data_IF_653757056161
#
_entry.id   IF_653757056161
#
_cell.length_a   1.000
_cell.length_b   1.000
_cell.length_c   1.000
_cell.angle_alpha   90.00
_cell.angle_beta   90.00
_cell.angle_gamma   90.00
#
_symmetry.space_group_name_H-M   'P 1'
#
loop_
_entity.id
_entity.type
_entity.pdbx_description
1 polymer ?
#
# COMPACT_ATOMS: atom_id res chain seq x y z
N UNK A 1 31.42 -32.32 61.62
CA UNK A 1 30.93 -30.74 61.10
C UNK A 1 30.79 -30.76 59.66
N UNK A 2 29.59 -30.78 59.15
CA UNK A 2 28.67 -30.27 58.00
C UNK A 2 29.71 -28.92 56.76
N UNK A 3 29.56 -29.13 56.07
CA UNK A 3 30.37 -27.98 55.00
C UNK A 3 29.09 -27.76 54.15
N UNK A 4 28.39 -26.73 54.87
CA UNK A 4 27.31 -25.96 53.78
C UNK A 4 27.78 -25.20 52.25
N UNK A 5 27.45 -26.07 51.61
CA UNK A 5 27.67 -25.15 50.44
C UNK A 5 26.78 -24.33 49.18
N UNK A 6 27.23 -22.85 49.61
CA UNK A 6 26.85 -21.85 49.15
C UNK A 6 26.53 -22.04 47.30
N UNK A 7 25.05 -21.81 47.32
CA UNK A 7 24.41 -22.31 45.98
C UNK A 7 24.74 -20.92 44.73
N UNK A 8 25.69 -20.44 44.46
CA UNK A 8 25.49 -19.48 43.56
C UNK A 8 24.22 -19.22 43.08
N UNK A 9 23.25 -18.75 43.18
CA UNK A 9 22.41 -18.04 41.71
C UNK A 9 23.19 -17.33 41.09
N UNK A 10 23.52 -17.14 39.83
CA UNK A 10 23.56 -16.67 38.63
C UNK A 10 22.46 -15.94 37.94
N UNK A 11 22.40 -15.13 38.42
CA UNK A 11 21.44 -13.95 37.64
C UNK A 11 21.63 -13.72 36.03
N UNK A 12 21.31 -14.50 35.01
CA UNK A 12 21.21 -14.48 33.98
C UNK A 12 20.35 -13.37 33.10
N UNK A 13 21.09 -12.00 33.43
CA UNK A 13 20.41 -11.18 32.64
C UNK A 13 20.29 -11.56 30.99
N UNK A 14 19.05 -11.23 30.43
CA UNK A 14 18.61 -11.06 29.75
C UNK A 14 18.82 -9.58 29.00
N UNK A 15 19.46 -9.23 28.25
CA UNK A 15 19.54 -7.46 27.88
C UNK A 15 18.71 -7.95 26.30
N UNK A 16 17.55 -7.56 27.08
CA UNK A 16 17.05 -7.36 25.65
C UNK A 16 17.11 -6.08 24.74
N UNK A 17 17.70 -5.78 23.68
CA UNK A 17 18.17 -5.42 23.01
C UNK A 17 16.77 -4.65 22.64
N UNK A 18 16.32 -3.12 22.81
CA UNK A 18 15.42 -2.19 22.74
C UNK A 18 15.95 -1.98 20.84
N UNK A 19 14.85 -2.89 20.19
CA UNK A 19 15.17 -2.16 18.57
C UNK A 19 14.97 -0.88 18.40
N UNK A 20 16.38 -0.29 17.95
CA UNK A 20 16.15 1.09 17.74
C UNK A 20 15.79 1.26 16.07
N UNK A 21 14.80 1.80 16.37
CA UNK A 21 14.07 2.01 14.91
C UNK A 21 15.01 3.13 14.06
N UNK A 22 15.14 3.35 13.19
CA UNK A 22 15.64 4.46 12.22
C UNK A 22 14.97 5.11 12.20
N UNK A 23 15.32 6.30 11.87
CA UNK A 23 14.38 7.45 11.08
C UNK A 23 14.27 7.35 10.03
N UNK A 24 14.87 7.09 8.75
CA UNK A 24 14.58 6.78 7.49
C UNK A 24 14.50 4.99 7.19
N UNK A 25 13.58 4.99 6.47
CA UNK A 25 13.51 3.28 5.83
C UNK A 25 13.49 3.31 4.27
N UNK A 26 13.64 2.22 3.38
CA UNK A 26 13.73 2.16 2.35
C UNK A 26 13.45 0.88 2.12
N UNK A 27 12.26 0.38 1.94
CA UNK A 27 11.29 -1.12 1.83
C UNK A 27 11.06 -1.59 0.47
N UNK A 28 10.42 -2.83 0.37
CA UNK A 28 10.36 -3.15 -1.08
C UNK A 28 8.74 -3.33 -1.02
N UNK A 29 7.74 -3.14 -1.73
CA UNK A 29 6.25 -3.06 -2.03
C UNK A 29 5.88 -4.26 -3.62
N UNK A 30 4.99 -4.79 -3.30
CA UNK A 30 4.19 -6.14 -4.44
C UNK A 30 3.03 -5.79 -4.49
N UNK A 31 2.65 -5.64 -5.89
CA UNK A 31 1.27 -5.26 -6.63
C UNK A 31 0.69 -6.45 -6.35
N UNK A 32 -0.77 -6.67 -6.02
CA UNK A 32 -1.71 -7.53 -6.62
C UNK A 32 -2.60 -6.86 -6.89
N UNK A 33 -3.78 -7.32 -7.51
CA UNK A 33 -4.56 -6.96 -8.24
C UNK A 33 -6.18 -7.62 -8.15
N UNK A 34 -7.01 -6.88 -8.14
CA UNK A 34 -8.68 -7.12 -7.55
C UNK A 34 -9.32 -6.06 -8.62
N UNK A 35 -10.81 -6.91 -8.66
CA UNK A 35 -12.06 -5.34 -9.43
C UNK A 35 -13.51 -6.42 -9.11
N UNK A 36 -13.97 -5.23 -9.19
CA UNK A 36 -15.45 -5.91 -8.97
C UNK A 36 -15.88 -5.71 -10.44
N UNK A 37 -16.52 -6.70 -10.49
CA UNK A 37 -17.56 -6.53 -12.29
C UNK A 37 -18.89 -5.29 -12.09
N UNK A 38 -19.57 -5.18 -13.09
CA UNK A 38 -20.37 -4.01 -12.75
C UNK A 38 -22.14 -4.69 -12.23
N UNK A 39 -21.82 -6.02 -11.72
CA UNK A 39 -22.57 -6.54 -10.93
C UNK A 39 -21.91 -6.50 -8.98
N UNK A 40 -21.38 -5.86 -9.06
CA UNK A 40 -20.67 -5.87 -7.52
C UNK A 40 -19.84 -7.23 -7.45
N UNK A 41 -19.73 -8.30 -8.15
CA UNK A 41 -18.86 -9.27 -7.64
C UNK A 41 -17.31 -8.87 -7.91
N UNK A 42 -16.70 -9.21 -6.71
CA UNK A 42 -15.69 -9.48 -6.07
C UNK A 42 -14.77 -10.68 -7.39
N UNK A 43 -13.98 -10.03 -7.89
CA UNK A 43 -12.70 -11.20 -9.12
C UNK A 43 -11.67 -10.66 -8.31
N UNK A 44 -10.75 -11.55 -8.08
CA UNK A 44 -9.30 -11.29 -7.51
C UNK A 44 -8.66 -12.30 -8.44
N UNK A 45 -7.32 -11.29 -9.09
CA UNK A 45 -6.48 -11.47 -10.29
C UNK A 45 -6.02 -12.58 -10.17
N UNK A 46 -5.68 -13.26 -9.20
CA UNK A 46 -4.55 -14.81 -9.03
C UNK A 46 -5.96 -15.90 -9.32
N UNK A 47 -7.29 -15.38 -9.22
CA UNK A 47 -8.02 -16.24 -9.95
C UNK A 47 -8.90 -16.04 -11.14
N UNK A 48 -8.26 -15.27 -12.05
CA UNK A 48 -8.51 -15.41 -12.95
C UNK A 48 -7.78 -15.81 -14.20
N UNK A 49 -7.86 -16.49 -14.77
CA UNK A 49 -7.25 -17.75 -15.85
C UNK A 49 -6.53 -16.62 -16.90
N UNK A 50 -7.40 -15.45 -17.54
CA UNK A 50 -7.28 -15.03 -18.66
C UNK A 50 -8.34 -13.50 -18.49
N UNK A 51 -7.30 -12.50 -18.89
CA UNK A 51 -8.12 -11.30 -19.48
C UNK A 51 -9.56 -11.43 -20.36
N UNK A 52 -9.49 -11.93 -21.34
CA UNK A 52 -10.99 -12.35 -21.78
C UNK A 52 -11.73 -12.89 -20.89
N UNK A 53 -11.49 -13.25 -19.66
CA UNK A 53 -12.55 -13.70 -18.73
C UNK A 53 -13.29 -12.62 -18.12
N UNK A 54 -12.87 -10.97 -17.97
CA UNK A 54 -13.36 -10.37 -17.79
C UNK A 54 -14.31 -9.57 -18.85
N UNK A 55 -15.45 -9.67 -18.46
CA UNK A 55 -16.72 -8.98 -19.43
C UNK A 55 -17.23 -7.23 -19.00
N UNK A 56 -16.79 -7.23 -17.62
CA UNK A 56 -17.38 -5.85 -17.45
C UNK A 56 -16.36 -5.44 -15.90
N UNK A 57 -16.67 -4.06 -15.87
CA UNK A 57 -15.99 -3.39 -14.57
C UNK A 57 -16.74 -2.53 -14.04
N UNK A 58 -16.72 -2.33 -12.66
CA UNK A 58 -17.24 -1.32 -11.93
C UNK A 58 -16.40 -0.80 -10.67
N UNK A 59 -15.18 -1.02 -11.05
CA UNK A 59 -14.23 -0.93 -10.06
C UNK A 59 -12.26 -1.66 -10.37
N UNK A 60 -11.73 -1.40 -10.67
CA UNK A 60 -10.36 -1.80 -11.24
C UNK A 60 -9.28 -1.17 -10.07
N UNK A 61 -8.70 -2.33 -8.90
CA UNK A 61 -7.47 -1.96 -7.93
C UNK A 61 -6.38 -2.53 -7.92
N UNK A 62 -5.78 -2.01 -8.10
CA UNK A 62 -4.50 -2.67 -7.44
C UNK A 62 -3.54 -1.73 -5.94
N UNK A 63 -3.69 -3.20 -5.85
CA UNK A 63 -2.91 -2.99 -3.77
C UNK A 63 -1.43 -3.08 -3.79
N UNK A 64 -1.02 -2.63 -3.17
CA UNK A 64 0.59 -2.72 -2.30
C UNK A 64 0.41 -2.69 -1.44
N UNK A 65 1.27 -4.15 -0.59
CA UNK A 65 1.46 -4.33 0.38
C UNK A 65 2.92 -4.35 0.61
N UNK A 66 3.53 -3.68 1.89
CA UNK A 66 4.63 -2.96 2.09
C UNK A 66 5.14 -3.62 3.73
N UNK A 67 5.97 -3.91 3.78
CA UNK A 67 6.69 -4.68 4.98
C UNK A 67 8.05 -3.83 6.03
N UNK A 68 7.71 -3.32 6.80
CA UNK A 68 9.32 -3.32 7.51
C UNK A 68 9.64 -4.06 8.51
N UNK A 69 10.95 -4.61 8.83
CA UNK A 69 11.37 -4.93 10.31
C UNK A 69 11.19 -4.36 11.55
N UNK A 70 10.28 -3.49 11.81
CA UNK A 70 9.39 -2.76 12.56
C UNK A 70 8.79 -2.81 13.33
N UNK A 71 7.44 -3.85 13.11
CA UNK A 71 5.99 -4.02 13.03
C UNK A 71 5.18 -2.96 12.03
N UNK A 72 5.54 -2.20 11.45
CA UNK A 72 4.77 -1.46 10.44
C UNK A 72 4.34 -2.28 9.50
N UNK A 73 3.14 -2.01 8.68
CA UNK A 73 2.72 -2.36 7.40
C UNK A 73 2.27 -1.23 6.56
N UNK A 74 2.67 -0.49 5.33
CA UNK A 74 2.20 0.25 4.43
C UNK A 74 1.07 -0.10 3.10
N UNK A 75 -0.01 -0.59 3.82
CA UNK A 75 -1.18 -0.65 2.44
C UNK A 75 -1.43 0.31 1.67
N UNK A 76 -0.76 0.18 0.06
CA UNK A 76 -1.68 1.54 -0.72
C UNK A 76 -2.11 0.93 -1.46
N UNK A 77 -3.64 1.50 -2.22
CA UNK A 77 -4.37 0.90 -2.81
C UNK A 77 -4.87 2.02 -3.71
N UNK A 78 -4.42 1.88 -5.00
CA UNK A 78 -4.50 2.36 -6.00
C UNK A 78 -6.17 1.85 -6.73
N UNK A 79 -7.02 2.58 -6.72
CA UNK A 79 -8.65 2.59 -7.25
C UNK A 79 -9.06 3.94 -8.52
N UNK A 80 -9.17 3.15 -9.45
CA UNK A 80 -10.34 3.48 -10.36
C UNK A 80 -11.64 2.83 -10.24
N UNK A 81 -12.82 3.22 -9.86
CA UNK A 81 -13.76 3.13 -9.42
C UNK A 81 -15.03 3.80 -9.95
N UNK A 82 -16.19 3.47 -10.49
CA UNK A 82 -17.02 4.28 -11.41
C UNK A 82 -18.32 4.25 -10.53
N UNK A 83 -18.78 5.17 -10.36
CA UNK A 83 -19.85 5.51 -9.75
C UNK A 83 -20.83 6.18 -10.31
N UNK A 84 -22.21 5.60 -11.03
CA UNK A 84 -22.77 5.84 -12.14
C UNK A 84 -22.00 5.94 -13.20
N UNK A 85 -22.45 7.06 -13.69
CA UNK A 85 -21.52 7.97 -15.09
C UNK A 85 -20.21 8.67 -14.93
N UNK A 86 -19.51 8.56 -13.27
CA UNK A 86 -18.50 9.11 -13.12
C UNK A 86 -17.38 7.92 -12.68
N UNK A 87 -16.07 8.45 -12.84
CA UNK A 87 -15.00 7.50 -12.79
C UNK A 87 -14.00 8.45 -11.30
N UNK A 88 -14.11 8.17 -10.44
CA UNK A 88 -12.95 8.33 -9.40
C UNK A 88 -11.51 7.78 -9.04
N UNK A 89 -10.88 7.59 -9.85
CA UNK A 89 -9.47 8.11 -9.55
C UNK A 89 -9.05 7.86 -8.17
N UNK A 90 -8.35 7.27 -7.49
CA UNK A 90 -7.81 7.78 -6.02
C UNK A 90 -7.03 6.37 -5.62
N UNK A 91 -5.83 7.38 -4.74
CA UNK A 91 -4.80 6.70 -4.30
C UNK A 91 -4.59 6.73 -3.00
N UNK A 92 -5.06 5.61 -1.97
CA UNK A 92 -5.08 5.02 -0.85
C UNK A 92 -3.75 5.18 0.09
N UNK A 93 -3.38 5.46 1.36
CA UNK A 93 -2.28 4.66 2.08
C UNK A 93 -2.71 4.64 3.61
N UNK A 94 -2.06 3.78 4.41
CA UNK A 94 -2.71 3.41 5.13
C UNK A 94 -0.79 3.35 5.86
N UNK A 95 -0.44 3.30 7.48
CA UNK A 95 0.34 3.36 8.41
C UNK A 95 -0.05 2.39 9.06
N UNK A 96 -0.16 0.93 9.01
CA UNK A 96 -0.82 0.40 10.34
C UNK A 96 0.82 -0.11 10.95
N UNK A 97 0.56 -0.23 12.35
CA UNK A 97 1.61 -0.66 13.68
C UNK A 97 1.01 -1.19 14.34
N UNK A 98 1.89 -2.57 15.14
CA UNK A 98 1.31 -3.60 15.45
C UNK A 98 1.92 -3.14 16.91
N UNK A 99 1.55 -3.03 17.91
CA UNK A 99 1.72 -2.64 19.16
C UNK A 99 2.57 -3.90 20.15
N UNK A 100 3.16 -3.32 21.31
CA UNK A 100 3.28 -4.77 22.33
C UNK A 100 2.86 -5.29 22.51
N UNK A 101 1.19 -5.15 22.49
CA UNK A 101 0.47 -6.50 22.76
C UNK A 101 -0.33 -6.72 21.60
N UNK A 102 -0.06 -6.72 20.77
CA UNK A 102 -0.34 -7.22 19.56
C UNK A 102 -1.53 -6.67 18.71
N UNK A 103 -1.83 -5.27 19.65
CA UNK A 103 -3.21 -4.58 18.47
C UNK A 103 -2.68 -3.71 17.18
N UNK A 104 -3.68 -3.82 16.34
CA UNK A 104 -3.07 -2.65 15.18
C UNK A 104 -3.57 -1.57 15.74
N UNK A 105 -2.80 -0.44 15.18
CA UNK A 105 -2.75 1.00 15.40
C UNK A 105 -2.77 1.50 13.90
N UNK A 106 -3.54 2.68 13.85
CA UNK A 106 -3.45 3.49 12.51
C UNK A 106 -1.88 4.52 12.76
N UNK A 107 -1.05 5.08 12.58
CA UNK A 107 -0.38 6.04 12.63
C UNK A 107 -0.95 6.78 11.59
N UNK A 108 -0.62 7.92 11.89
CA UNK A 108 -1.24 9.12 11.19
C UNK A 108 -0.26 9.53 9.88
N UNK A 109 0.00 9.82 8.97
CA UNK A 109 0.71 10.17 7.55
C UNK A 109 0.14 11.65 7.44
N UNK A 110 1.82 12.11 7.74
CA UNK A 110 1.59 13.75 7.37
C UNK A 110 1.17 14.28 5.89
N UNK A 111 2.61 13.63 5.27
CA UNK A 111 2.58 13.87 3.70
C UNK A 111 3.08 12.43 3.28
N UNK A 112 2.47 12.28 1.67
CA UNK A 112 2.66 11.26 1.05
C UNK A 112 2.73 12.06 -0.44
N UNK A 113 3.42 10.80 -1.02
CA UNK A 113 4.50 11.31 -2.63
C UNK A 113 4.09 9.99 -3.40
N UNK A 114 3.77 10.08 -4.12
CA UNK A 114 3.46 8.76 -5.49
C UNK A 114 4.27 9.31 -6.89
N UNK A 115 5.59 8.53 -6.92
CA UNK A 115 5.78 8.38 -8.46
C UNK A 115 5.43 7.45 -9.36
N UNK A 116 4.78 7.51 -10.17
CA UNK A 116 5.00 6.71 -11.73
C UNK A 116 5.63 7.26 -12.73
N UNK A 117 6.54 6.94 -13.61
CA UNK A 117 6.80 6.97 -14.83
C UNK A 117 7.32 8.57 -14.44
N UNK A 118 6.63 9.63 -15.30
CA UNK A 118 6.77 11.45 -14.89
C UNK A 118 5.99 11.86 -14.51
N UNK A 119 5.02 11.08 -14.10
CA UNK A 119 3.88 11.73 -12.70
C UNK A 119 4.47 11.99 -11.31
N UNK A 120 4.27 12.88 -10.65
CA UNK A 120 3.73 13.00 -9.54
C UNK A 120 2.54 13.26 -8.75
N UNK A 121 2.12 12.56 -7.42
CA UNK A 121 0.41 12.50 -7.41
C UNK A 121 0.71 12.79 -5.83
N UNK A 122 0.81 14.24 -5.55
CA UNK A 122 0.87 14.31 -3.95
C UNK A 122 -0.35 15.61 -3.62
N UNK A 123 -0.46 16.10 -2.14
CA UNK A 123 -1.51 16.94 -1.75
C UNK A 123 -1.51 18.60 -2.54
N UNK A 124 -0.63 18.85 -3.58
CA UNK A 124 -0.19 19.82 -3.96
C UNK A 124 -1.09 20.09 -5.38
N UNK A 125 -1.46 18.91 -6.16
CA UNK A 125 -1.56 18.42 -7.36
C UNK A 125 -3.29 17.42 -7.47
N UNK A 126 -3.34 16.70 -6.38
CA UNK A 126 -4.25 15.90 -6.04
C UNK A 126 -5.16 16.30 -4.81
N UNK A 127 -6.56 16.13 -4.81
CA UNK A 127 -7.06 16.54 -3.14
C UNK A 127 -7.11 15.60 -2.00
N UNK A 128 -6.63 15.82 -0.86
CA UNK A 128 -5.98 15.09 0.12
C UNK A 128 -7.85 15.22 1.21
N UNK A 129 -8.01 13.99 0.86
CA UNK A 129 -8.73 13.57 2.39
C UNK A 129 -8.26 12.45 3.26
N UNK A 130 -8.97 12.83 4.90
CA UNK A 130 -7.82 11.80 5.91
C UNK A 130 -9.66 10.89 6.43
N UNK A 131 -9.61 9.81 6.17
CA UNK A 131 -11.04 9.48 6.66
C UNK A 131 -10.53 8.22 7.67
N UNK A 132 -11.02 8.31 9.05
CA UNK A 132 -10.37 7.15 9.57
C UNK A 132 -9.15 7.01 9.41
N UNK A 133 -8.08 8.03 9.77
CA UNK A 133 -6.90 8.20 9.50
C UNK A 133 -6.21 7.43 8.36
N UNK A 134 -6.92 7.46 7.48
CA UNK A 134 -6.20 6.68 6.08
C UNK A 134 -6.40 8.26 5.31
N UNK A 135 -5.20 8.39 4.72
CA UNK A 135 -4.83 9.06 3.79
C UNK A 135 -5.04 9.03 2.44
N UNK A 136 -6.29 9.85 1.73
CA UNK A 136 -6.74 9.77 0.46
C UNK A 136 -5.90 10.64 -0.52
N UNK A 137 -5.49 10.61 -1.58
CA UNK A 137 -5.43 11.20 -2.49
C UNK A 137 -6.35 11.17 -3.84
N UNK A 138 -7.27 12.24 -4.02
CA UNK A 138 -8.02 11.65 -5.49
C UNK A 138 -7.86 12.77 -6.07
N UNK A 139 -7.98 12.19 -7.94
CA UNK A 139 -7.90 12.95 -9.06
C UNK A 139 -9.29 13.78 -9.30
N UNK A 140 -9.05 15.26 -9.50
CA UNK A 140 -10.46 15.74 -9.72
C UNK A 140 -10.93 15.59 -11.27
N UNK A 141 -10.24 15.72 -12.06
CA UNK A 141 -9.72 15.78 -13.37
C UNK A 141 -9.84 14.59 -13.99
N UNK A 142 -9.72 13.52 -13.31
CA UNK A 142 -9.82 12.14 -13.75
C UNK A 142 -8.62 11.74 -14.77
N UNK A 143 -8.16 12.86 -15.73
CA UNK A 143 -6.86 12.22 -16.79
C UNK A 143 -5.97 11.91 -15.67
N UNK A 144 -5.56 12.27 -14.91
CA UNK A 144 -3.83 12.14 -14.40
C UNK A 144 -4.14 10.67 -13.67
N UNK A 145 -5.22 10.70 -13.61
CA UNK A 145 -5.47 8.95 -12.59
C UNK A 145 -5.53 7.93 -13.14
N UNK A 146 -6.47 8.31 -13.96
CA UNK A 146 -6.53 7.71 -15.40
C UNK A 146 -5.00 6.86 -16.28
N UNK A 147 -4.38 8.22 -16.48
CA UNK A 147 -2.74 8.42 -16.97
C UNK A 147 -1.77 7.57 -16.21
N UNK A 148 -2.04 7.53 -14.71
CA UNK A 148 -1.11 7.33 -13.71
C UNK A 148 -1.64 5.35 -13.41
N UNK A 149 -2.47 5.09 -13.38
CA UNK A 149 -3.04 3.78 -13.67
C UNK A 149 -2.59 3.08 -15.01
N UNK A 150 -2.77 3.83 -16.09
CA UNK A 150 -2.49 3.35 -17.41
C UNK A 150 -0.85 3.34 -17.29
N UNK A 151 0.34 4.13 -16.84
CA UNK A 151 1.25 3.62 -16.72
C UNK A 151 1.81 2.51 -15.84
N UNK A 152 1.22 2.50 -14.72
CA UNK A 152 1.17 1.21 -14.14
C UNK A 152 1.52 0.07 -14.60
N UNK A 153 0.27 -0.12 -15.39
CA UNK A 153 -0.41 -1.31 -16.24
C UNK A 153 0.35 -1.40 -17.72
N UNK A 154 1.56 -0.64 -18.09
CA UNK A 154 2.32 -0.31 -19.16
C UNK A 154 3.71 -0.81 -18.37
N UNK A 155 3.90 -1.14 -17.07
CA UNK A 155 4.95 -1.63 -16.41
C UNK A 155 6.08 -0.70 -15.93
N UNK A 156 5.38 -0.02 -15.47
CA UNK A 156 6.16 1.92 -15.07
C UNK A 156 6.51 1.08 -13.42
N UNK A 157 7.35 1.82 -12.62
CA UNK A 157 7.47 1.08 -10.87
C UNK A 157 6.29 2.18 -10.57
N UNK A 158 6.34 1.76 -9.54
CA UNK A 158 5.71 2.88 -8.21
C UNK A 158 6.33 3.08 -7.42
N UNK A 159 6.97 4.24 -6.76
CA UNK A 159 7.57 4.67 -5.77
C UNK A 159 6.68 5.41 -4.41
N UNK A 160 6.38 5.21 -3.51
CA UNK A 160 5.79 6.11 -2.76
C UNK A 160 7.07 6.75 -1.55
N UNK A 161 6.68 8.06 -1.37
CA UNK A 161 7.22 8.59 -0.27
C UNK A 161 6.32 9.08 0.52
N UNK A 162 6.83 8.82 1.92
CA UNK A 162 5.76 9.18 2.81
C UNK A 162 6.45 9.97 4.58
N UNK A 163 5.75 10.34 4.99
CA UNK A 163 6.58 10.96 6.21
C UNK A 163 5.53 10.87 7.21
N UNK A 164 5.64 10.65 8.59
CA UNK A 164 5.07 10.15 9.70
C UNK A 164 5.45 11.24 10.96
N UNK A 165 4.85 11.21 12.09
CA UNK A 165 5.29 11.42 13.20
C UNK A 165 5.80 10.91 14.43
N UNK A 166 6.03 10.07 14.04
CA UNK A 166 6.85 9.10 14.75
C UNK A 166 7.80 7.83 13.57
N UNK A 167 8.68 7.12 14.33
CA UNK A 167 9.71 6.58 13.59
C UNK A 167 9.14 5.36 13.33
N UNK A 168 9.74 4.81 11.95
CA UNK A 168 10.38 5.52 10.89
C UNK A 168 9.51 6.83 10.69
N UNK A 169 10.13 7.98 10.65
CA UNK A 169 10.07 9.26 10.59
C UNK A 169 9.70 9.48 8.90
N UNK A 170 10.48 9.11 8.24
CA UNK A 170 10.76 8.57 6.97
C UNK A 170 10.30 7.35 6.03
N UNK A 171 9.61 7.01 5.13
CA UNK A 171 9.56 5.62 4.77
C UNK A 171 9.20 6.02 2.87
N UNK A 172 10.31 5.10 2.48
CA UNK A 172 10.22 5.25 0.68
C UNK A 172 10.12 3.56 0.46
N UNK A 173 8.58 3.27 -0.49
CA UNK A 173 8.19 1.93 -0.57
C UNK A 173 8.82 2.00 -2.58
N UNK A 174 9.84 1.56 -2.80
CA UNK A 174 10.05 0.96 -3.93
C UNK A 174 9.40 -0.12 -4.34
N UNK A 175 8.18 -0.31 -5.04
CA UNK A 175 7.35 -1.02 -5.56
C UNK A 175 7.73 -1.59 -7.36
N UNK A 176 8.26 -3.04 -7.47
CA UNK A 176 8.32 -3.78 -8.62
C UNK A 176 7.31 -3.11 -9.71
N UNK A 177 7.64 -3.16 -11.35
CA UNK A 177 6.25 -3.55 -12.22
C UNK A 177 5.42 -4.57 -11.84
N UNK A 178 4.49 -3.86 -12.08
CA UNK A 178 3.23 -5.26 -12.87
C UNK A 178 3.70 -6.60 -13.37
N UNK A 179 3.58 -7.83 -12.97
CA UNK A 179 3.77 -9.13 -13.65
C UNK A 179 3.28 -8.97 -14.99
N UNK A 180 3.61 -9.65 -16.02
CA UNK A 180 2.84 -9.42 -17.24
C UNK A 180 1.63 -9.53 -17.14
N UNK A 181 1.26 -10.62 -16.06
CA UNK A 181 -0.32 -11.42 -16.46
C UNK A 181 -0.88 -10.38 -15.52
N UNK A 182 -0.80 -9.84 -14.15
CA UNK A 182 -1.39 -8.49 -13.89
C UNK A 182 -1.78 -7.54 -14.53
N UNK A 183 -0.58 -6.77 -15.07
CA UNK A 183 -0.30 -5.82 -15.90
C UNK A 183 -1.90 -5.86 -17.33
N UNK A 184 -2.03 -7.21 -17.91
CA UNK A 184 -3.18 -7.87 -18.98
C UNK A 184 -4.04 -7.75 -18.33
N UNK A 185 -4.80 -8.36 -17.37
CA UNK A 185 -5.81 -8.11 -16.17
C UNK A 185 -6.17 -6.39 -15.97
N UNK A 186 -4.99 -5.78 -15.40
CA UNK A 186 -5.47 -4.32 -14.64
C UNK A 186 -5.34 -3.57 -16.57
N UNK A 187 -5.08 -4.22 -17.47
CA UNK A 187 -5.92 -3.22 -18.56
C UNK A 187 -6.60 -3.61 -18.96
N UNK A 188 -7.09 -4.49 -19.08
CA UNK A 188 -8.77 -5.05 -19.61
C UNK A 188 -9.98 -4.57 -18.56
N UNK A 189 -9.22 -4.47 -17.48
CA UNK A 189 -10.25 -3.78 -16.50
C UNK A 189 -10.54 -2.26 -16.39
N UNK A 190 -9.29 -1.34 -17.02
CA UNK A 190 -9.15 -0.32 -17.30
C UNK A 190 -10.36 -0.12 -18.76
N UNK A 191 -9.78 -0.91 -19.62
CA UNK A 191 -10.73 0.02 -20.89
C UNK A 191 -12.43 -1.07 -21.01
N UNK A 192 -12.42 -1.57 -19.93
CA UNK A 192 -13.96 -1.91 -19.52
C UNK A 192 -14.50 -0.81 -18.37
N UNK A 193 -13.57 -0.14 -17.62
CA UNK A 193 -14.46 0.68 -16.18
C UNK A 193 -14.56 2.03 -17.08
N UNK A 194 -13.57 2.68 -18.23
CA UNK A 194 -13.40 3.74 -18.93
C UNK A 194 -14.39 3.82 -19.46
N UNK A 195 -15.56 2.84 -20.00
CA UNK A 195 -16.63 2.66 -20.62
C UNK A 195 -18.05 2.80 -20.37
#
# INVERSE_FOLDING_TARGET
MTRLLVLCFAFISVNVIAIDVPETINIKGSFQFDMLDSSGNLMLGNYIESASDITSASVCHLSVSAYDDYYFTYPVDITLQKDGDILIPSIALKALYIDENSNYRIKDVKNVNYKVADLEVNESNWEKLIIKKNTILFDKTVEQGLLAYHHLTLGQPLRVELIKEEKPYSVTIDVAPLSQKTARLARKCLELVDL
#
